data_IF_274884899890
#
_entry.id   IF_274884899890
#
_cell.length_a   1.000
_cell.length_b   1.000
_cell.length_c   1.000
_cell.angle_alpha   90.00
_cell.angle_beta   90.00
_cell.angle_gamma   90.00
#
_symmetry.space_group_name_H-M   'P 1'
#
loop_
_entity.id
_entity.type
_entity.pdbx_description
1 polymer ?
#
# COMPACT_ATOMS: atom_id res chain seq x y z
N UNK A 1 21.37 -50.65 -136.19
CA UNK A 1 20.02 -52.13 -136.46
C UNK A 1 19.31 -51.85 -137.60
N UNK A 2 19.52 -51.09 -138.36
CA UNK A 2 19.05 -51.00 -139.84
C UNK A 2 19.76 -51.07 -140.67
N UNK A 3 21.15 -50.99 -140.16
CA UNK A 3 22.41 -51.55 -141.40
C UNK A 3 22.64 -52.62 -141.06
N UNK A 4 21.91 -53.10 -140.32
CA UNK A 4 22.52 -55.06 -139.82
C UNK A 4 21.54 -55.25 -140.60
N UNK A 5 20.26 -55.09 -140.49
CA UNK A 5 19.05 -55.79 -141.19
C UNK A 5 19.24 -55.51 -142.79
N UNK A 6 19.63 -54.13 -143.29
CA UNK A 6 19.52 -54.49 -144.50
C UNK A 6 20.80 -55.27 -145.09
N UNK A 7 22.01 -55.28 -144.77
CA UNK A 7 22.97 -56.79 -144.75
C UNK A 7 22.55 -58.53 -144.49
N UNK A 8 21.61 -58.61 -144.00
CA UNK A 8 20.72 -59.56 -144.14
C UNK A 8 19.87 -59.23 -145.08
N UNK A 9 19.17 -58.79 -145.68
CA UNK A 9 18.24 -58.18 -147.10
C UNK A 9 19.08 -58.98 -147.70
N UNK A 10 20.41 -58.02 -148.05
CA UNK A 10 21.42 -57.88 -148.91
C UNK A 10 21.81 -59.55 -149.31
N UNK A 11 22.12 -60.19 -148.23
CA UNK A 11 22.26 -61.73 -147.90
C UNK A 11 21.48 -62.56 -148.59
N UNK A 12 20.04 -62.39 -148.06
CA UNK A 12 19.19 -63.24 -148.41
C UNK A 12 18.55 -63.01 -149.83
N UNK A 13 19.10 -62.06 -150.43
CA UNK A 13 19.01 -61.71 -152.10
C UNK A 13 20.24 -62.73 -152.82
N UNK A 14 20.72 -62.24 -151.96
CA UNK A 14 22.24 -63.33 -153.00
C UNK A 14 22.03 -64.53 -153.29
N UNK A 15 21.51 -65.11 -151.59
CA UNK A 15 21.59 -66.65 -151.92
C UNK A 15 19.92 -67.31 -152.89
N UNK A 16 19.23 -66.50 -152.34
CA UNK A 16 17.94 -67.45 -153.03
C UNK A 16 17.77 -67.15 -154.67
N UNK A 17 18.51 -66.45 -155.26
CA UNK A 17 18.58 -66.16 -157.09
C UNK A 17 19.85 -67.33 -157.10
N UNK A 18 19.04 -68.32 -158.18
CA UNK A 18 19.95 -68.81 -158.75
C UNK A 18 20.30 -68.29 -160.23
N UNK A 19 21.73 -68.30 -160.57
CA UNK A 19 22.31 -67.86 -161.25
C UNK A 19 22.65 -66.17 -160.96
N UNK A 20 23.45 -66.03 -159.73
CA UNK A 20 23.70 -64.31 -159.12
C UNK A 20 24.76 -63.94 -160.06
N UNK A 21 24.40 -62.67 -160.70
CA UNK A 21 24.66 -61.91 -161.07
C UNK A 21 25.47 -60.76 -160.15
N UNK A 22 26.42 -59.76 -160.16
CA UNK A 22 27.05 -59.27 -159.22
C UNK A 22 26.25 -57.32 -159.37
N UNK A 23 25.77 -57.13 -158.25
CA UNK A 23 24.58 -56.08 -158.70
C UNK A 23 25.17 -54.39 -158.55
N UNK A 24 26.41 -55.15 -159.08
CA UNK A 24 27.39 -53.50 -159.08
C UNK A 24 28.29 -53.75 -160.65
N UNK A 25 28.55 -54.69 -161.07
CA UNK A 25 28.86 -54.66 -162.18
C UNK A 25 28.83 -56.09 -163.28
N UNK A 26 27.94 -56.89 -162.84
CA UNK A 26 26.43 -57.46 -163.67
C UNK A 26 27.85 -58.72 -164.18
N UNK A 27 28.49 -58.96 -163.24
CA UNK A 27 29.63 -60.40 -163.93
C UNK A 27 28.79 -61.23 -163.17
N UNK A 28 28.70 -62.90 -164.33
CA UNK A 28 28.19 -63.77 -163.35
C UNK A 28 29.21 -63.99 -162.24
N UNK A 29 28.66 -63.86 -160.95
CA UNK A 29 29.14 -64.81 -159.82
C UNK A 29 28.67 -66.23 -160.15
N UNK A 30 29.98 -66.83 -160.26
CA UNK A 30 30.54 -68.23 -159.83
C UNK A 30 30.63 -68.44 -158.73
N UNK A 31 30.58 -70.00 -158.30
CA UNK A 31 30.47 -70.36 -156.49
C UNK A 31 31.68 -69.53 -156.05
N UNK A 32 32.66 -69.05 -156.28
CA UNK A 32 33.64 -68.86 -155.46
C UNK A 32 33.66 -67.31 -155.57
N UNK A 33 32.45 -66.12 -156.61
CA UNK A 33 32.73 -65.43 -155.94
C UNK A 33 31.04 -65.02 -154.99
N UNK A 34 30.44 -65.94 -155.30
CA UNK A 34 28.88 -66.06 -153.97
C UNK A 34 29.40 -65.73 -152.92
N UNK A 35 30.79 -66.89 -152.85
CA UNK A 35 31.34 -67.51 -150.88
C UNK A 35 32.07 -66.38 -151.16
N UNK A 36 32.91 -65.12 -151.50
CA UNK A 36 33.54 -64.27 -151.02
C UNK A 36 33.04 -63.23 -150.96
N UNK A 37 31.91 -63.20 -151.36
CA UNK A 37 31.09 -61.76 -151.26
C UNK A 37 30.21 -61.85 -149.73
N UNK A 38 29.54 -63.72 -149.95
CA UNK A 38 29.02 -63.81 -148.68
C UNK A 38 29.77 -63.78 -147.38
N UNK A 39 30.82 -63.75 -147.33
CA UNK A 39 32.16 -63.79 -146.38
C UNK A 39 32.39 -62.62 -146.00
N UNK A 40 32.39 -61.83 -147.07
CA UNK A 40 32.37 -59.95 -146.72
C UNK A 40 31.04 -59.20 -146.04
N UNK A 41 30.14 -59.48 -146.42
CA UNK A 41 29.13 -59.32 -146.10
C UNK A 41 28.46 -60.12 -144.61
N UNK A 42 28.92 -61.11 -144.12
CA UNK A 42 29.10 -61.82 -143.11
C UNK A 42 30.02 -61.44 -142.13
N UNK A 43 31.55 -61.10 -142.61
CA UNK A 43 32.20 -60.41 -141.45
C UNK A 43 31.50 -58.99 -141.55
N UNK A 44 31.20 -57.76 -142.21
CA UNK A 44 30.83 -56.60 -141.96
C UNK A 44 29.54 -56.55 -140.91
N UNK A 45 28.52 -57.82 -141.15
CA UNK A 45 27.63 -57.99 -140.64
C UNK A 45 27.78 -58.61 -139.15
N UNK A 46 28.66 -59.18 -138.82
CA UNK A 46 29.39 -59.76 -137.12
C UNK A 46 30.21 -58.26 -136.79
N UNK A 47 30.90 -57.23 -137.51
CA UNK A 47 31.34 -56.65 -137.25
C UNK A 47 30.13 -54.98 -136.67
N UNK A 48 29.25 -54.87 -137.21
CA UNK A 48 28.69 -54.25 -136.98
C UNK A 48 27.38 -54.79 -135.51
N UNK A 49 27.00 -55.77 -135.60
CA UNK A 49 26.23 -56.68 -134.39
C UNK A 49 27.20 -56.59 -133.50
N UNK A 50 28.89 -56.67 -133.54
CA UNK A 50 29.60 -56.79 -132.26
C UNK A 50 30.12 -54.85 -132.04
N UNK A 51 29.88 -53.94 -132.62
CA UNK A 51 30.09 -52.49 -132.49
C UNK A 51 28.65 -52.33 -132.10
N UNK A 52 27.52 -52.82 -132.32
CA UNK A 52 26.17 -52.29 -131.91
C UNK A 52 25.83 -52.89 -130.31
N UNK A 53 26.36 -54.04 -130.11
CA UNK A 53 26.68 -55.23 -128.78
C UNK A 53 27.22 -54.00 -127.69
N UNK A 54 28.69 -53.64 -128.16
CA UNK A 54 29.81 -52.82 -127.31
C UNK A 54 28.83 -51.48 -127.31
N UNK A 55 28.29 -50.91 -128.50
CA UNK A 55 27.09 -49.32 -128.00
C UNK A 55 26.42 -49.57 -127.36
N UNK A 56 25.96 -50.33 -127.23
CA UNK A 56 24.33 -50.96 -126.07
C UNK A 56 25.29 -51.23 -124.51
N UNK A 57 26.15 -52.00 -124.29
CA UNK A 57 26.86 -52.10 -123.07
C UNK A 57 27.34 -50.94 -122.48
N UNK A 58 28.02 -50.00 -123.55
CA UNK A 58 28.19 -48.87 -123.08
C UNK A 58 27.35 -47.80 -122.67
N UNK A 59 26.30 -47.87 -123.15
CA UNK A 59 24.91 -47.18 -123.30
C UNK A 59 24.53 -47.92 -121.42
N UNK A 60 24.17 -48.86 -121.65
CA UNK A 60 23.58 -49.38 -120.23
C UNK A 60 24.92 -49.18 -119.16
N UNK A 61 25.88 -48.99 -119.36
CA UNK A 61 27.00 -48.69 -118.05
C UNK A 61 26.78 -47.49 -118.12
N UNK A 62 26.60 -46.55 -118.52
CA UNK A 62 26.29 -44.87 -118.26
C UNK A 62 25.09 -44.86 -117.78
N UNK A 63 24.00 -45.06 -118.14
CA UNK A 63 22.60 -45.29 -117.53
C UNK A 63 22.59 -46.00 -115.84
N UNK A 64 23.53 -46.75 -115.97
CA UNK A 64 23.89 -47.25 -114.30
C UNK A 64 24.37 -46.42 -113.83
N UNK A 65 25.89 -45.76 -114.24
CA UNK A 65 26.57 -44.60 -113.89
C UNK A 65 25.78 -43.41 -113.18
N UNK A 66 25.04 -42.97 -114.75
CA UNK A 66 23.72 -41.74 -114.11
C UNK A 66 22.84 -42.04 -112.86
N UNK A 67 22.39 -43.23 -112.78
CA UNK A 67 21.59 -43.47 -112.15
C UNK A 67 21.91 -43.26 -110.37
N UNK A 68 23.67 -43.64 -110.91
CA UNK A 68 24.30 -43.66 -109.39
C UNK A 68 24.70 -42.32 -108.89
N UNK A 69 24.72 -41.36 -110.01
CA UNK A 69 25.15 -39.96 -109.55
C UNK A 69 23.46 -39.78 -109.17
N UNK A 70 22.70 -39.75 -109.96
CA UNK A 70 21.22 -38.94 -109.47
C UNK A 70 21.54 -39.25 -107.88
N UNK A 71 21.44 -40.41 -107.88
CA UNK A 71 20.86 -41.07 -106.36
C UNK A 71 21.78 -39.81 -105.25
N UNK A 72 23.02 -40.26 -105.68
CA UNK A 72 24.07 -40.00 -104.75
C UNK A 72 23.89 -38.15 -104.69
N UNK A 73 23.04 -37.38 -105.83
CA UNK A 73 22.70 -36.12 -105.95
C UNK A 73 21.05 -35.66 -104.81
N UNK A 74 20.53 -36.66 -104.95
CA UNK A 74 19.36 -36.78 -104.47
C UNK A 74 19.69 -36.96 -102.62
N UNK A 75 20.78 -37.47 -102.25
CA UNK A 75 21.27 -38.16 -100.47
C UNK A 75 21.56 -36.87 -100.34
N UNK A 76 22.28 -36.41 -101.31
CA UNK A 76 23.27 -34.75 -100.77
C UNK A 76 22.19 -33.67 -100.94
N UNK A 77 21.16 -34.01 -101.40
CA UNK A 77 19.99 -32.12 -101.83
C UNK A 77 19.70 -32.96 -100.03
N UNK A 78 19.10 -33.76 -99.65
CA UNK A 78 18.44 -34.26 -98.58
C UNK A 78 19.10 -33.82 -97.76
N UNK A 79 20.31 -34.40 -97.31
CA UNK A 79 21.71 -33.88 -96.25
C UNK A 79 21.43 -32.36 -95.84
N UNK A 80 21.58 -31.72 -97.36
CA UNK A 80 21.94 -30.54 -97.13
C UNK A 80 20.55 -29.42 -96.21
N UNK A 81 19.18 -30.36 -96.90
CA UNK A 81 18.26 -29.72 -96.39
C UNK A 81 18.07 -29.52 -95.16
N UNK A 82 18.57 -30.75 -94.39
CA UNK A 82 18.67 -31.28 -93.23
C UNK A 82 19.41 -30.22 -91.89
N UNK A 83 20.36 -30.25 -92.47
CA UNK A 83 21.54 -29.63 -91.75
C UNK A 83 21.36 -28.04 -91.81
N UNK A 84 20.27 -27.75 -92.70
CA UNK A 84 20.32 -25.87 -92.85
C UNK A 84 19.17 -25.98 -92.22
N UNK A 85 17.90 -26.95 -92.04
CA UNK A 85 17.12 -26.97 -91.17
C UNK A 85 17.27 -27.31 -89.61
N UNK A 86 18.41 -27.75 -89.61
CA UNK A 86 19.23 -27.73 -88.21
C UNK A 86 19.85 -26.37 -87.68
N UNK A 87 20.60 -26.23 -88.61
CA UNK A 87 21.43 -24.44 -88.35
C UNK A 87 20.07 -23.66 -88.75
N UNK A 88 19.47 -23.34 -88.98
CA UNK A 88 18.30 -22.40 -88.81
C UNK A 88 17.94 -22.21 -87.11
N UNK A 89 17.15 -23.91 -87.11
CA UNK A 89 16.79 -23.81 -85.72
C UNK A 89 17.47 -23.74 -84.51
N UNK A 90 19.35 -23.71 -85.16
CA UNK A 90 20.16 -23.51 -83.83
C UNK A 90 20.36 -22.37 -83.64
N UNK A 91 20.22 -21.31 -84.77
CA UNK A 91 20.56 -19.76 -85.10
C UNK A 91 19.07 -19.18 -84.57
N UNK A 92 18.21 -19.52 -84.47
CA UNK A 92 16.93 -19.51 -83.72
C UNK A 92 16.83 -19.14 -82.10
N UNK A 93 17.35 -20.27 -81.64
CA UNK A 93 17.38 -20.60 -80.54
C UNK A 93 18.28 -19.66 -79.77
N UNK A 94 20.09 -19.46 -80.40
CA UNK A 94 20.49 -18.59 -80.14
C UNK A 94 20.72 -17.63 -79.88
N UNK A 95 19.69 -16.66 -81.08
CA UNK A 95 19.30 -15.27 -81.79
C UNK A 95 18.26 -14.80 -80.05
N UNK A 96 17.30 -15.72 -79.93
CA UNK A 96 16.37 -15.87 -78.47
C UNK A 96 17.32 -15.66 -77.12
N UNK A 97 18.57 -16.24 -77.19
CA UNK A 97 19.13 -16.35 -75.86
C UNK A 97 19.60 -15.35 -75.51
N UNK A 98 20.54 -14.79 -76.81
CA UNK A 98 20.95 -13.37 -76.79
C UNK A 98 20.24 -11.98 -76.31
N UNK A 99 18.97 -12.15 -76.93
CA UNK A 99 18.41 -11.23 -76.24
C UNK A 99 17.21 -11.42 -75.25
N UNK A 100 17.23 -12.94 -74.75
CA UNK A 100 16.89 -12.62 -73.35
C UNK A 100 18.10 -12.10 -71.53
N UNK A 101 19.21 -12.87 -72.61
CA UNK A 101 20.58 -12.01 -71.88
C UNK A 101 20.97 -10.59 -72.19
N UNK A 102 20.44 -10.19 -73.08
CA UNK A 102 20.40 -8.52 -72.95
C UNK A 102 19.84 -7.80 -72.35
N UNK A 103 18.61 -8.31 -72.13
CA UNK A 103 16.92 -7.67 -71.23
C UNK A 103 17.30 -8.06 -70.34
N UNK A 104 17.82 -9.49 -69.57
CA UNK A 104 17.97 -9.25 -68.41
C UNK A 104 19.60 -8.42 -67.80
N UNK A 105 20.58 -8.65 -68.43
CA UNK A 105 21.72 -7.26 -68.53
C UNK A 105 21.20 -5.97 -68.45
N UNK A 106 20.19 -5.59 -69.23
CA UNK A 106 19.56 -4.19 -68.97
C UNK A 106 19.13 -3.66 -67.55
N UNK A 107 17.68 -4.97 -67.29
CA UNK A 107 17.49 -4.79 -65.94
C UNK A 107 18.22 -4.95 -64.51
N UNK A 108 19.61 -5.42 -64.76
CA UNK A 108 20.17 -5.73 -63.90
C UNK A 108 21.12 -4.78 -63.17
N UNK A 109 21.71 -3.47 -64.83
CA UNK A 109 22.06 -2.36 -64.84
C UNK A 109 21.19 -1.66 -63.66
N UNK A 110 19.83 -1.56 -64.24
CA UNK A 110 18.31 -0.45 -63.51
C UNK A 110 19.01 -0.55 -61.94
N UNK A 111 18.24 -2.55 -61.48
CA UNK A 111 18.34 -1.90 -59.89
C UNK A 111 19.58 -2.44 -59.38
N UNK A 112 21.02 -2.51 -60.42
CA UNK A 112 22.15 -2.18 -59.80
C UNK A 112 22.34 -0.45 -59.61
N UNK A 113 21.69 0.67 -60.43
CA UNK A 113 21.78 1.87 -60.18
C UNK A 113 20.41 2.66 -59.08
N UNK A 114 19.73 1.53 -58.76
CA UNK A 114 18.80 1.82 -57.70
C UNK A 114 18.98 1.46 -56.57
N UNK A 115 20.41 0.43 -56.18
CA UNK A 115 20.56 -0.03 -54.77
C UNK A 115 21.57 0.77 -54.76
N UNK A 116 22.56 1.72 -55.69
CA UNK A 116 23.37 2.56 -55.61
C UNK A 116 22.99 3.82 -54.80
N UNK A 117 21.80 4.61 -55.60
CA UNK A 117 20.85 5.67 -54.70
C UNK A 117 20.25 4.98 -53.15
N UNK A 118 19.96 4.37 -53.18
CA UNK A 118 19.46 3.29 -51.49
C UNK A 118 20.32 3.52 -50.94
N UNK A 119 21.44 3.17 -51.18
CA UNK A 119 23.13 3.26 -50.28
C UNK A 119 23.39 3.97 -50.04
N UNK A 120 23.62 5.19 -50.75
CA UNK A 120 23.96 6.81 -50.38
C UNK A 120 23.08 7.13 -50.04
N UNK A 121 21.87 7.22 -50.06
CA UNK A 121 20.64 7.77 -49.05
C UNK A 121 20.89 7.36 -47.57
N UNK A 122 21.12 6.06 -47.46
CA UNK A 122 21.25 5.32 -45.86
C UNK A 122 22.65 5.60 -45.66
N UNK A 123 23.54 5.94 -46.12
CA UNK A 123 24.92 6.11 -45.94
C UNK A 123 24.79 7.81 -45.33
N UNK A 124 23.90 8.73 -46.07
CA UNK A 124 23.87 9.97 -45.73
C UNK A 124 22.85 10.52 -44.79
N UNK A 125 22.11 9.28 -44.43
CA UNK A 125 21.02 9.40 -43.24
C UNK A 125 19.82 10.11 -44.02
N UNK A 126 19.38 10.09 -44.77
CA UNK A 126 18.91 10.77 -45.63
C UNK A 126 17.21 9.90 -45.88
N UNK A 127 17.00 9.60 -45.16
CA UNK A 127 16.04 9.16 -45.08
C UNK A 127 15.00 9.43 -43.49
N UNK A 128 13.47 9.50 -43.12
CA UNK A 128 12.81 9.98 -42.33
C UNK A 128 13.61 11.32 -41.53
N UNK A 129 13.24 11.87 -42.17
CA UNK A 129 14.13 13.49 -41.85
C UNK A 129 12.96 14.31 -40.92
N UNK A 130 11.96 13.59 -40.41
CA UNK A 130 11.18 14.53 -39.53
C UNK A 130 11.30 13.58 -38.45
N UNK A 131 11.52 12.57 -38.24
CA UNK A 131 11.75 11.55 -36.96
C UNK A 131 13.31 11.50 -36.55
N UNK A 132 14.14 11.62 -37.48
CA UNK A 132 15.48 11.95 -37.17
C UNK A 132 15.08 13.36 -36.27
N UNK A 133 14.98 14.68 -37.00
CA UNK A 133 14.21 15.61 -36.57
C UNK A 133 13.77 15.89 -35.06
N UNK A 134 12.53 14.79 -34.88
CA UNK A 134 12.35 14.69 -33.47
C UNK A 134 13.37 14.08 -32.28
N UNK A 135 13.62 13.31 -32.73
CA UNK A 135 14.40 12.34 -31.95
C UNK A 135 15.78 13.46 -31.59
N UNK A 136 16.14 14.61 -32.28
CA UNK A 136 17.22 15.18 -32.07
C UNK A 136 17.10 16.37 -30.96
N UNK A 137 15.30 16.79 -31.18
CA UNK A 137 14.57 17.83 -29.96
C UNK A 137 14.56 16.62 -29.17
N UNK A 138 14.22 15.56 -28.83
CA UNK A 138 13.78 14.83 -27.82
C UNK A 138 15.61 14.56 -26.96
N UNK A 139 16.44 14.15 -27.33
CA UNK A 139 17.67 13.72 -27.41
C UNK A 139 18.04 15.58 -26.47
N UNK A 140 17.66 16.39 -27.05
CA UNK A 140 18.03 18.17 -26.30
C UNK A 140 17.18 17.90 -25.53
N UNK A 141 16.09 18.14 -25.41
CA UNK A 141 15.12 17.76 -24.07
C UNK A 141 15.69 16.70 -22.79
N UNK A 142 16.35 16.21 -22.84
CA UNK A 142 16.85 15.23 -22.18
C UNK A 142 17.67 15.82 -21.93
N UNK A 143 19.05 16.28 -22.83
CA UNK A 143 19.85 17.06 -22.38
C UNK A 143 20.18 18.14 -21.33
N UNK A 144 18.76 18.96 -21.24
CA UNK A 144 18.44 19.72 -20.29
C UNK A 144 18.16 19.44 -19.13
N UNK A 145 17.36 18.09 -19.51
CA UNK A 145 17.02 17.60 -18.15
C UNK A 145 18.42 17.39 -17.08
N UNK A 146 19.41 17.27 -17.14
CA UNK A 146 20.74 17.27 -16.90
C UNK A 146 21.08 16.12 -15.62
N UNK A 147 19.84 14.97 -16.18
CA UNK A 147 19.27 14.12 -15.16
C UNK A 147 21.01 12.86 -15.21
N UNK A 148 21.23 12.81 -14.14
CA UNK A 148 22.77 11.68 -14.08
C UNK A 148 22.34 10.58 -12.90
N UNK A 149 21.72 9.30 -13.92
CA UNK A 149 21.15 8.49 -13.50
C UNK A 149 21.85 7.97 -12.38
N UNK A 150 23.37 8.21 -12.25
CA UNK A 150 24.46 7.78 -11.41
C UNK A 150 24.33 8.24 -9.73
N UNK A 151 24.06 9.40 -9.56
CA UNK A 151 23.72 9.96 -8.53
C UNK A 151 22.14 10.17 -8.13
N UNK A 152 21.06 10.16 -8.66
CA UNK A 152 19.89 9.61 -8.66
C UNK A 152 19.68 7.74 -7.80
N UNK A 153 20.81 6.94 -8.42
CA UNK A 153 20.65 5.87 -7.71
C UNK A 153 21.36 5.92 -6.77
N UNK A 154 22.54 6.63 -6.61
CA UNK A 154 23.53 6.93 -4.93
C UNK A 154 22.48 7.66 -4.10
N UNK A 155 21.56 8.74 -4.20
CA UNK A 155 20.83 9.67 -3.65
C UNK A 155 19.50 7.98 -2.58
N UNK A 156 19.26 7.05 -3.57
CA UNK A 156 18.15 6.25 -3.24
C UNK A 156 18.83 4.99 -2.34
N UNK A 157 19.72 4.78 -2.65
CA UNK A 157 20.44 4.11 -1.65
C UNK A 157 20.71 4.45 -0.81
N UNK A 158 21.64 5.76 -0.63
CA UNK A 158 21.58 6.35 0.86
C UNK A 158 20.00 6.59 1.74
N UNK A 159 19.18 6.82 1.00
CA UNK A 159 17.82 7.15 1.12
C UNK A 159 17.36 5.90 2.10
N UNK A 160 17.67 4.19 0.78
CA UNK A 160 17.04 3.14 1.93
C UNK A 160 18.22 2.62 3.29
N UNK A 161 19.60 3.45 3.46
CA UNK A 161 20.38 3.03 4.23
C UNK A 161 19.90 3.96 5.52
N UNK A 162 19.20 5.14 5.10
CA UNK A 162 18.90 5.99 6.24
C UNK A 162 17.29 6.05 7.16
N UNK A 163 16.22 4.93 6.22
CA UNK A 163 14.97 4.52 6.80
C UNK A 163 14.98 3.53 7.98
N UNK A 164 15.70 2.79 8.07
CA UNK A 164 15.99 2.36 9.38
C UNK A 164 16.19 3.16 10.43
N UNK A 165 16.51 4.57 10.37
CA UNK A 165 16.68 5.14 11.29
C UNK A 165 15.30 5.97 11.53
N UNK A 166 14.31 6.19 10.65
CA UNK A 166 12.64 7.13 10.59
C UNK A 166 12.41 5.78 12.01
N UNK A 167 12.63 5.00 11.85
CA UNK A 167 11.72 4.28 12.83
C UNK A 167 12.07 4.18 14.04
N UNK A 168 13.82 4.23 14.63
CA UNK A 168 14.46 4.71 15.40
C UNK A 168 13.89 5.92 16.16
N UNK A 169 14.01 7.13 15.23
CA UNK A 169 13.59 8.45 15.90
C UNK A 169 12.17 8.35 16.72
N UNK A 170 11.21 7.56 15.84
CA UNK A 170 9.88 7.56 16.04
C UNK A 170 10.22 6.98 17.55
N UNK A 171 10.79 5.66 17.82
CA UNK A 171 10.61 5.39 19.41
C UNK A 171 11.41 6.24 20.44
N UNK A 172 12.09 7.16 19.96
CA UNK A 172 13.03 7.81 20.63
C UNK A 172 11.70 8.77 21.30
N UNK A 173 10.88 9.38 20.16
CA UNK A 173 9.91 10.49 20.61
C UNK A 173 8.65 9.94 21.40
N UNK A 174 8.38 8.87 21.23
CA UNK A 174 7.78 8.20 22.15
C UNK A 174 8.27 8.10 23.48
N UNK A 175 9.32 7.52 23.54
CA UNK A 175 10.55 7.07 24.72
C UNK A 175 10.46 8.92 25.75
N UNK A 176 10.58 10.04 24.91
CA UNK A 176 10.98 10.99 25.33
C UNK A 176 9.16 11.89 25.94
N UNK A 177 8.42 11.23 24.83
CA UNK A 177 7.03 11.70 25.64
C UNK A 177 6.57 10.99 26.72
N UNK A 178 6.98 9.60 26.99
CA UNK A 178 6.63 8.89 27.80
C UNK A 178 7.36 9.21 29.36
N UNK A 179 8.73 9.80 29.20
CA UNK A 179 9.09 10.20 29.99
C UNK A 179 9.18 11.52 30.80
N UNK A 180 8.60 12.55 29.88
CA UNK A 180 8.02 13.57 30.34
C UNK A 180 6.34 13.50 31.28
N UNK A 181 5.75 12.79 30.70
CA UNK A 181 4.28 12.22 31.03
C UNK A 181 4.90 11.47 33.04
N UNK A 182 6.07 10.66 32.88
CA UNK A 182 6.45 10.00 33.98
C UNK A 182 6.72 10.89 34.89
N UNK A 183 7.29 12.57 34.46
CA UNK A 183 7.98 13.24 35.42
C UNK A 183 6.96 13.48 36.13
N UNK A 184 5.82 14.60 35.49
CA UNK A 184 4.96 14.92 35.63
C UNK A 184 4.08 14.21 36.78
N UNK A 185 3.79 12.59 36.68
CA UNK A 185 3.15 11.84 37.56
C UNK A 185 3.73 11.76 38.78
N UNK A 186 5.32 11.88 38.75
CA UNK A 186 6.09 11.48 39.73
C UNK A 186 6.01 13.11 40.85
N UNK A 187 6.07 13.89 39.94
CA UNK A 187 6.05 15.03 40.82
C UNK A 187 4.91 15.50 41.58
N UNK A 188 3.37 15.03 40.82
CA UNK A 188 2.23 15.03 41.86
C UNK A 188 2.03 14.04 42.78
N UNK A 189 2.81 12.56 42.65
CA UNK A 189 2.88 11.63 43.63
C UNK A 189 3.30 12.16 44.81
N UNK A 190 4.83 12.97 44.37
CA UNK A 190 5.66 13.29 45.83
C UNK A 190 4.76 14.57 46.21
N UNK A 191 3.98 15.62 45.96
CA UNK A 191 3.12 16.49 46.34
C UNK A 191 2.32 15.95 47.11
N UNK A 192 1.44 14.72 46.84
CA UNK A 192 0.65 14.29 47.29
C UNK A 192 1.09 13.34 48.75
N UNK A 193 2.18 12.44 48.39
CA UNK A 193 2.96 12.15 49.71
C UNK A 193 3.33 13.60 51.03
N UNK A 194 3.42 14.67 50.37
CA UNK A 194 4.11 16.00 51.22
C UNK A 194 2.84 16.12 51.58
N UNK A 195 1.75 16.31 51.50
CA UNK A 195 0.63 16.61 51.49
C UNK A 195 -0.23 15.52 53.23
N UNK A 196 -0.13 14.19 52.55
CA UNK A 196 0.16 13.11 54.02
C UNK A 196 0.78 13.19 55.00
N UNK A 197 1.60 13.65 54.66
CA UNK A 197 2.78 14.04 55.64
C UNK A 197 2.61 15.14 56.66
N UNK A 198 2.54 16.07 55.84
CA UNK A 198 2.13 17.30 57.16
C UNK A 198 0.93 16.68 57.80
N UNK A 199 0.06 16.27 57.10
CA UNK A 199 -1.22 15.93 57.57
C UNK A 199 -1.60 14.95 58.67
N UNK A 200 -0.62 14.30 58.89
CA UNK A 200 0.03 13.56 59.82
C UNK A 200 0.69 14.31 61.05
N UNK A 201 1.22 14.75 60.70
CA UNK A 201 1.97 15.58 62.05
C UNK A 201 1.29 16.59 62.29
N UNK A 202 -0.09 16.97 61.29
CA UNK A 202 -1.32 17.73 62.58
C UNK A 202 -2.12 17.21 63.15
N UNK A 203 -2.50 15.68 62.91
CA UNK A 203 -3.19 14.79 63.33
C UNK A 203 -2.29 14.39 64.78
N UNK A 204 -1.34 14.37 64.55
CA UNK A 204 -0.59 13.99 65.57
C UNK A 204 -0.16 14.80 66.58
N UNK A 205 0.24 16.19 66.37
CA UNK A 205 -0.11 17.23 67.53
C UNK A 205 -1.26 17.05 68.35
N UNK A 206 -2.62 17.23 67.26
CA UNK A 206 -4.02 17.18 67.40
C UNK A 206 -3.95 15.93 68.76
N UNK A 207 -3.21 15.03 68.55
CA UNK A 207 -3.60 13.61 69.16
C UNK A 207 -2.76 13.77 70.63
N UNK A 208 -1.59 14.22 70.59
CA UNK A 208 -0.85 14.96 71.39
C UNK A 208 -1.34 15.77 72.38
N UNK A 209 -1.83 16.80 71.74
CA UNK A 209 -2.97 18.21 72.42
C UNK A 209 -4.00 17.85 73.49
N UNK A 210 -4.79 16.46 72.98
CA UNK A 210 -5.95 15.41 73.75
C UNK A 210 -5.35 14.66 74.86
N UNK A 211 -4.41 14.51 74.31
CA UNK A 211 -4.03 13.16 75.66
C UNK A 211 -3.61 14.14 76.79
N UNK A 212 -3.18 14.93 76.54
CA UNK A 212 -2.50 16.38 78.01
C UNK A 212 -4.47 16.55 78.46
N UNK A 213 -5.32 17.01 77.56
CA UNK A 213 -6.68 17.46 77.87
C UNK A 213 -7.06 15.80 78.86
N UNK A 214 -6.94 14.67 78.27
CA UNK A 214 -7.27 13.62 78.93
C UNK A 214 -6.52 13.52 80.23
N UNK A 215 -4.93 13.97 80.01
CA UNK A 215 -4.14 13.12 81.58
C UNK A 215 -4.62 14.42 82.73
N UNK A 216 -5.66 15.67 82.04
CA UNK A 216 -5.74 16.68 83.07
C UNK A 216 -7.25 16.35 83.89
N UNK A 217 -7.80 15.78 82.60
CA UNK A 217 -9.39 15.34 83.03
C UNK A 217 -9.73 15.18 84.55
N UNK A 218 -8.91 14.00 85.38
CA UNK A 218 -8.79 13.65 86.89
C UNK A 218 -8.59 14.47 87.86
N UNK A 219 -7.81 16.15 87.56
CA UNK A 219 -8.01 16.83 88.57
C UNK A 219 -9.02 17.80 88.32
N UNK A 220 -9.67 17.69 86.93
CA UNK A 220 -10.74 18.66 87.12
C UNK A 220 -11.79 17.62 87.73
N UNK A 221 -11.86 16.64 87.64
CA UNK A 221 -12.76 15.83 88.52
C UNK A 221 -12.78 15.86 90.04
N UNK A 222 -11.24 15.66 90.46
CA UNK A 222 -11.17 16.44 91.65
C UNK A 222 -11.55 17.58 92.40
N UNK A 223 -11.35 18.47 91.61
CA UNK A 223 -11.86 19.97 92.07
C UNK A 223 -13.05 19.98 92.17
N UNK A 224 -13.87 19.30 91.09
CA UNK A 224 -15.26 19.47 91.36
C UNK A 224 -15.92 18.86 92.33
N UNK A 225 -14.95 17.67 92.70
CA UNK A 225 -15.84 16.99 93.82
C UNK A 225 -15.40 17.26 94.86
N UNK A 226 -14.20 17.86 94.71
CA UNK A 226 -13.81 18.76 96.40
C UNK A 226 -15.04 19.98 96.01
N UNK A 227 -15.12 20.53 95.22
CA UNK A 227 -15.98 22.35 95.37
C UNK A 227 -17.45 21.75 96.26
N UNK A 228 -17.78 20.60 94.88
CA UNK A 228 -19.55 19.89 95.32
C UNK A 228 -19.69 19.54 97.45
N UNK A 229 -18.31 18.58 97.80
CA UNK A 229 -18.62 18.43 99.24
C UNK A 229 -18.50 19.82 99.76
N UNK A 230 -17.89 20.93 99.56
CA UNK A 230 -17.28 22.39 100.28
C UNK A 230 -18.96 22.40 100.32
N UNK A 231 -19.13 22.65 99.00
CA UNK A 231 -20.82 23.30 98.91
C UNK A 231 -21.78 22.53 99.85
N UNK A 232 -21.98 21.45 99.90
CA UNK A 232 -22.75 20.63 100.81
C UNK A 232 -22.41 21.15 102.65
N UNK A 233 -21.11 20.88 102.33
CA UNK A 233 -21.01 21.57 103.76
C UNK A 233 -21.50 22.63 104.16
N UNK A 234 -21.09 23.73 103.48
CA UNK A 234 -22.08 24.72 103.31
C UNK A 234 -23.43 24.98 103.74
N UNK A 235 -23.64 24.15 102.69
CA UNK A 235 -25.63 24.06 102.93
C UNK A 235 -26.07 23.47 103.86
N UNK A 236 -25.16 22.03 104.24
CA UNK A 236 -25.27 21.93 106.20
C UNK A 236 -25.60 22.83 107.18
N UNK A 237 -24.43 23.93 107.15
CA UNK A 237 -23.95 24.63 108.24
C UNK A 237 -24.86 25.65 108.07
N UNK A 238 -25.34 26.62 106.60
CA UNK A 238 -26.60 27.17 106.41
C UNK A 238 -28.22 26.58 107.39
N UNK A 239 -28.08 25.18 107.05
CA UNK A 239 -29.27 24.52 107.77
C UNK A 239 -29.41 24.97 109.63
N UNK A 240 -28.43 24.56 109.74
CA UNK A 240 -28.15 24.30 111.56
C UNK A 240 -28.63 26.10 111.49
N UNK A 241 -27.56 27.12 111.18
CA UNK A 241 -27.60 28.40 111.79
C UNK A 241 -28.79 28.98 111.57
N UNK A 242 -29.99 28.67 110.27
CA UNK A 242 -31.00 28.79 110.13
C UNK A 242 -32.31 28.28 111.66
N UNK A 243 -32.12 26.95 111.89
CA UNK A 243 -32.26 26.00 112.70
C UNK A 243 -32.20 26.64 113.89
N UNK A 244 -30.90 27.29 114.63
CA UNK A 244 -30.61 28.30 115.59
C UNK A 244 -31.35 29.37 115.36
N UNK A 245 -31.40 30.04 114.56
CA UNK A 245 -32.04 31.29 113.97
C UNK A 245 -33.65 30.95 114.76
N UNK A 246 -34.07 29.98 114.12
CA UNK A 246 -35.29 29.56 114.57
C UNK A 246 -35.62 29.36 116.21
N UNK A 247 -34.65 28.53 116.87
CA UNK A 247 -34.58 28.15 118.18
C UNK A 247 -34.60 29.77 119.15
N UNK A 248 -33.49 30.43 118.62
CA UNK A 248 -33.56 31.69 119.41
C UNK A 248 -34.82 32.75 118.93
N UNK A 249 -35.56 33.15 117.92
CA UNK A 249 -36.81 33.57 117.32
C UNK A 249 -37.89 33.26 118.75
N UNK A 250 -37.94 31.53 119.01
CA UNK A 250 -38.58 30.73 119.81
C UNK A 250 -38.76 31.24 120.89
N UNK A 251 -37.62 31.38 121.18
CA UNK A 251 -37.14 31.60 122.81
C UNK A 251 -37.10 33.13 122.67
N UNK A 252 -37.23 34.13 122.31
CA UNK A 252 -37.61 35.53 122.00
C UNK A 252 -38.86 35.74 122.37
N UNK A 253 -39.86 35.10 121.50
CA UNK A 253 -41.13 35.12 121.53
C UNK A 253 -42.15 34.14 122.68
N UNK A 254 -41.07 33.20 123.62
CA UNK A 254 -41.57 32.70 124.80
C UNK A 254 -41.28 34.17 125.99
N UNK A 255 -39.67 34.93 126.03
CA UNK A 255 -39.69 35.77 126.47
C UNK A 255 -40.38 36.55 126.79
N UNK A 256 -41.19 37.57 125.21
CA UNK A 256 -41.97 38.04 125.26
C UNK A 256 -43.28 38.13 125.48
N UNK A 257 -43.75 36.53 125.69
CA UNK A 257 -44.97 36.22 126.28
C UNK A 257 -45.29 36.44 127.97
N UNK A 258 -43.21 36.28 128.55
CA UNK A 258 -43.21 36.33 129.75
C UNK A 258 -43.52 38.04 130.61
N UNK A 259 -42.62 38.51 129.91
CA UNK A 259 -42.84 40.03 129.95
C UNK A 259 -44.43 40.31 130.13
N UNK A 260 -45.09 40.10 129.17
CA UNK A 260 -46.56 40.34 128.57
C UNK A 260 -47.60 39.62 130.26
N UNK A 261 -47.12 38.35 130.76
CA UNK A 261 -47.25 38.07 132.33
C UNK A 261 -46.99 38.88 133.35
N UNK A 262 -45.39 39.21 133.12
CA UNK A 262 -44.99 39.91 134.34
C UNK A 262 -45.58 41.09 134.84
N UNK A 263 -45.78 42.06 133.64
CA UNK A 263 -46.53 43.30 133.74
C UNK A 263 -48.09 43.23 134.15
N UNK A 264 -48.72 41.98 133.61
CA UNK A 264 -49.99 41.58 134.40
C UNK A 264 -49.93 41.38 136.26
N UNK A 265 -49.02 40.50 136.24
CA UNK A 265 -48.84 40.13 137.92
C UNK A 265 -48.20 41.52 138.41
N UNK A 266 -47.50 42.28 137.84
CA UNK A 266 -47.16 43.45 138.35
C UNK A 266 -48.11 44.42 138.55
N UNK A 267 -49.47 44.52 138.11
CA UNK A 267 -50.36 45.63 138.00
C UNK A 267 -51.34 44.45 138.88
N UNK A 268 -51.27 43.20 139.05
CA UNK A 268 -52.29 42.78 140.30
C UNK A 268 -51.59 42.88 141.72
N UNK A 269 -50.02 43.03 141.54
CA UNK A 269 -49.60 43.29 142.72
C UNK A 269 -49.47 44.74 143.60
N UNK A 270 -49.83 45.85 142.32
CA UNK A 270 -50.15 47.07 142.56
C UNK A 270 -51.66 47.63 143.06
N UNK A 271 -52.98 46.51 142.38
CA UNK A 271 -53.52 46.36 142.93
C UNK A 271 -53.91 45.95 144.63
N UNK A 272 -53.44 45.15 145.11
CA UNK A 272 -53.45 44.47 146.06
C UNK A 272 -52.22 45.15 147.37
N UNK A 273 -51.63 46.41 146.87
CA UNK A 273 -50.42 46.83 147.54
C UNK A 273 -51.43 48.30 147.88
N UNK A 274 -52.37 48.82 147.04
CA UNK A 274 -53.06 49.82 147.14
C UNK A 274 -54.29 49.37 148.40
N UNK A 275 -54.75 48.13 148.27
CA UNK A 275 -55.70 47.69 148.88
C UNK A 275 -54.89 47.34 150.22
N UNK A 276 -53.85 46.93 150.39
CA UNK A 276 -52.90 47.23 151.43
C UNK A 276 -52.83 47.87 152.49
N UNK A 277 -52.63 49.42 151.57
CA UNK A 277 -52.54 50.67 152.36
C UNK A 277 -53.68 51.72 152.84
N UNK A 278 -54.85 50.71 152.36
CA UNK A 278 -56.03 50.77 152.71
C UNK A 278 -56.47 50.50 153.97
N UNK A 279 -56.38 49.09 154.11
CA UNK A 279 -56.38 48.30 155.39
C UNK A 279 -55.51 49.07 156.71
N UNK A 280 -53.92 49.51 156.22
CA UNK A 280 -53.23 50.32 157.13
C UNK A 280 -53.47 51.57 158.08
N UNK A 281 -54.27 52.48 157.09
CA UNK A 281 -55.11 53.64 157.53
C UNK A 281 -55.78 53.19 158.86
N UNK A 282 -57.01 52.47 158.32
CA UNK A 282 -58.42 52.03 158.72
C UNK A 282 -57.65 51.68 160.21
N UNK A 283 -56.63 50.45 160.41
CA UNK A 283 -55.80 50.13 161.60
C UNK A 283 -55.21 51.10 162.44
N UNK A 284 -54.28 52.34 161.97
CA UNK A 284 -54.11 53.41 162.82
C UNK A 284 -55.31 54.65 163.38
N UNK A 285 -56.26 54.40 162.55
CA UNK A 285 -57.66 55.63 163.14
C UNK A 285 -58.08 54.83 163.92
N UNK A 286 -57.90 53.82 164.45
CA UNK A 286 -58.60 52.95 165.49
C UNK A 286 -57.81 52.56 166.80
N UNK A 287 -56.85 52.53 166.90
CA UNK A 287 -55.85 52.13 167.54
C UNK A 287 -54.97 53.12 168.48
N UNK A 288 -54.11 52.72 169.54
CA UNK A 288 -53.68 53.06 170.67
C UNK A 288 -53.50 55.18 170.57
N UNK A 289 -53.44 55.52 169.58
CA UNK A 289 -52.65 56.91 169.55
C UNK A 289 -54.61 57.94 169.24
N UNK A 290 -55.19 57.09 168.89
CA UNK A 290 -56.69 57.65 168.25
C UNK A 290 -57.71 57.92 169.48
N UNK A 291 -59.04 57.48 168.93
CA UNK A 291 -59.95 57.93 169.65
C UNK A 291 -59.92 57.59 171.39
N UNK A 292 -59.25 56.65 172.00
CA UNK A 292 -58.66 55.93 173.23
C UNK A 292 -58.13 57.34 173.75
N UNK A 293 -57.30 58.00 173.08
CA UNK A 293 -56.83 59.13 174.10
C UNK A 293 -57.48 60.32 174.40
N UNK A 294 -58.34 60.53 173.54
CA UNK A 294 -59.54 61.52 173.10
C UNK A 294 -60.15 61.38 174.37
N UNK A 295 -60.48 61.11 174.94
CA UNK A 295 -61.65 59.93 176.22
C UNK A 295 -61.00 59.82 177.53
N UNK A 296 -59.68 60.19 177.69
CA UNK A 296 -58.78 60.28 179.29
C UNK A 296 -58.86 61.58 179.38
N UNK A 297 -58.62 63.00 178.25
CA UNK A 297 -57.99 64.13 178.55
C UNK A 297 -59.81 65.03 179.03
N UNK A 298 -60.96 64.13 178.85
CA UNK A 298 -62.01 65.28 179.02
C UNK A 298 -62.31 64.85 180.98
N UNK A 299 -61.71 63.58 181.70
CA UNK A 299 -62.59 63.39 182.87
C UNK A 299 -61.64 63.63 184.21
N UNK A 300 -60.44 64.19 183.65
CA UNK A 300 -59.56 65.21 184.68
C UNK A 300 -59.84 66.01 185.77
N UNK A 301 -60.69 66.73 185.37
CA UNK A 301 -61.07 68.42 185.94
C UNK A 301 -62.55 67.88 187.22
N UNK A 302 -62.93 67.16 187.21
CA UNK A 302 -63.86 66.52 188.42
C UNK A 302 -63.51 65.78 189.70
N UNK A 303 -62.66 65.49 189.76
CA UNK A 303 -61.99 64.45 190.55
C UNK A 303 -61.15 65.43 191.87
N UNK A 304 -60.95 66.64 191.31
CA UNK A 304 -60.45 67.58 192.89
C UNK A 304 -61.42 68.57 193.05
N UNK A 305 -62.84 68.13 193.49
CA UNK A 305 -63.66 68.86 194.24
C UNK A 305 -64.10 67.85 195.00
N UNK A 306 -63.15 66.93 195.63
CA UNK A 306 -63.45 66.24 196.59
C UNK A 306 -61.92 65.95 197.46
N UNK A 307 -61.02 67.26 197.33
CA UNK A 307 -60.08 67.53 197.92
C UNK A 307 -60.01 69.04 198.12
#
# INVERSE_FOLDING_TARGET
EQEIKEIEEKLNLLLTQSGAQCPLCETDLGAEGIERIKSKYDADRQSKSDSLKAKLAKLARQKMELKSVENEVSQLETRINQDKASAQSRASILTRAIAEAEADSNQLNEETKRLVEIEERLARKDFAPIEQGALDELEAELAKLNYEPGQHEEIRQHLRSLEKYESQKRKLEEAERLIAQRKEEALKAEEAAQELLNGLETDNQKRQGLALEIDSLPQAINELTQAETEYRTLLTQQQQAQETIWSAKGKLNYCSELEIKRKEKERLLGKVSKEGKIYKELAEAFGKKGIQALLIEMALPEIEAEA
#
